data_IF_615558302380
#
_entry.id   IF_615558302380
#
_cell.length_a   1.000
_cell.length_b   1.000
_cell.length_c   1.000
_cell.angle_alpha   90.00
_cell.angle_beta   90.00
_cell.angle_gamma   90.00
#
_symmetry.space_group_name_H-M   'P 1'
#
loop_
_entity.id
_entity.type
_entity.pdbx_description
1 polymer ?
#
# COMPACT_ATOMS: atom_id res chain seq x y z
N UNK A 1 5.38 12.21 15.79
CA UNK A 1 4.88 10.98 14.76
C UNK A 1 3.96 10.28 14.72
N UNK A 2 2.90 10.38 13.87
CA UNK A 2 2.07 9.21 13.40
C UNK A 2 1.99 8.42 13.48
N UNK A 3 1.45 7.36 14.07
CA UNK A 3 1.30 5.77 14.05
C UNK A 3 1.23 5.18 12.64
N UNK A 4 2.37 4.24 12.34
CA UNK A 4 1.81 4.01 10.71
C UNK A 4 1.12 2.39 11.15
N UNK A 5 -0.11 1.89 10.54
CA UNK A 5 -1.05 1.11 10.74
C UNK A 5 -0.09 -0.23 9.81
N UNK A 6 0.28 0.03 8.95
CA UNK A 6 1.06 -1.18 8.39
C UNK A 6 2.12 -1.86 8.92
N UNK A 7 2.89 -0.82 9.69
CA UNK A 7 4.15 -1.46 10.64
C UNK A 7 3.56 -2.15 11.92
N UNK A 8 2.32 -2.09 12.17
CA UNK A 8 1.59 -2.78 13.24
C UNK A 8 0.76 -3.51 12.90
N UNK A 9 -0.16 -4.04 11.44
CA UNK A 9 -0.28 -4.89 11.23
C UNK A 9 0.92 -6.31 10.87
N UNK A 10 1.76 -5.68 10.45
CA UNK A 10 2.87 -6.75 10.37
C UNK A 10 3.76 -6.95 11.56
N UNK A 11 4.03 -6.45 12.85
CA UNK A 11 4.39 -6.98 14.19
C UNK A 11 3.42 -7.80 14.53
N UNK A 12 1.95 -7.26 14.41
CA UNK A 12 0.85 -8.56 15.04
C UNK A 12 0.91 -9.91 14.06
N UNK A 13 1.64 -10.19 13.18
CA UNK A 13 1.55 -10.89 12.58
C UNK A 13 -0.02 -11.33 11.41
N UNK A 14 -0.40 -10.28 11.08
CA UNK A 14 -1.20 -9.76 10.28
C UNK A 14 -1.04 -10.05 8.93
N UNK A 15 -1.82 -11.15 7.71
CA UNK A 15 -1.76 -11.08 6.58
C UNK A 15 -1.67 -9.64 5.62
N UNK A 16 -0.94 -9.00 5.52
CA UNK A 16 -1.61 -7.70 4.79
C UNK A 16 -1.27 -7.93 2.82
N UNK A 17 -2.18 -7.30 1.87
CA UNK A 17 -1.90 -7.76 0.39
C UNK A 17 -2.59 -6.09 -0.09
N UNK A 18 -1.15 -6.84 -0.92
CA UNK A 18 -1.04 -5.03 -2.03
C UNK A 18 -0.14 -5.30 -3.02
N UNK A 19 -0.84 -4.25 -4.25
CA UNK A 19 -0.02 -4.39 -5.44
C UNK A 19 0.97 -3.37 -5.45
N UNK A 20 1.55 -3.80 -6.72
CA UNK A 20 2.79 -3.37 -7.03
C UNK A 20 2.80 -2.37 -8.43
N UNK A 21 2.72 -0.88 -8.19
CA UNK A 21 2.37 0.14 -8.91
C UNK A 21 3.47 0.43 -9.84
N UNK A 22 2.58 -0.53 -11.27
CA UNK A 22 3.95 -0.04 -12.76
C UNK A 22 3.57 0.71 -13.52
N UNK A 23 2.73 1.42 -13.09
CA UNK A 23 2.52 2.58 -13.79
C UNK A 23 2.65 3.84 -12.99
N UNK A 24 3.80 4.84 -14.03
CA UNK A 24 4.19 6.23 -13.75
C UNK A 24 2.27 7.14 -13.80
N UNK A 25 1.50 6.75 -13.23
CA UNK A 25 0.09 8.04 -13.64
C UNK A 25 -0.45 7.87 -11.88
N UNK A 26 -0.72 9.16 -11.56
CA UNK A 26 -1.30 9.31 -10.35
C UNK A 26 -2.66 8.91 -10.14
N UNK A 27 -3.55 8.67 -11.65
CA UNK A 27 -4.98 8.22 -11.48
C UNK A 27 -4.83 6.75 -11.08
N UNK A 28 -4.08 6.19 -11.56
CA UNK A 28 -3.68 4.98 -11.04
C UNK A 28 -3.51 4.16 -9.43
N UNK A 29 -2.59 5.12 -8.67
CA UNK A 29 -2.20 5.03 -7.27
C UNK A 29 -3.85 5.47 -6.50
N UNK A 30 -4.54 6.61 -7.06
CA UNK A 30 -6.06 6.67 -6.46
C UNK A 30 -6.74 5.57 -6.49
N UNK A 31 -7.24 4.92 -7.89
CA UNK A 31 -7.81 3.51 -7.93
C UNK A 31 -7.65 2.62 -6.95
N UNK A 32 -6.20 2.42 -7.33
CA UNK A 32 -5.27 1.29 -6.11
C UNK A 32 -5.85 1.59 -4.74
N UNK A 33 -5.71 3.04 -4.01
CA UNK A 33 -6.30 3.32 -2.75
C UNK A 33 -7.58 3.39 -2.34
N UNK A 34 -8.62 3.45 -3.68
CA UNK A 34 -9.82 2.86 -3.39
C UNK A 34 -9.74 1.17 -3.30
N UNK A 35 -8.78 0.62 -3.77
CA UNK A 35 -9.72 -0.85 -4.28
C UNK A 35 -9.33 -2.02 -2.68
N UNK A 36 -9.00 -1.30 -1.74
CA UNK A 36 -9.03 -1.80 -0.31
C UNK A 36 -7.78 -3.04 -0.17
N UNK A 37 -6.77 -2.36 -0.52
CA UNK A 37 -5.49 -3.05 -0.45
C UNK A 37 -4.97 -2.64 1.29
N UNK A 38 -4.30 -3.46 1.34
CA UNK A 38 -3.33 -2.82 3.03
C UNK A 38 -2.49 -1.42 2.55
N UNK A 39 -1.83 -2.04 1.29
CA UNK A 39 -0.49 -1.35 1.10
C UNK A 39 -0.61 -1.27 -1.05
N UNK A 40 0.54 -0.53 -1.06
CA UNK A 40 0.76 -0.30 -2.32
C UNK A 40 2.19 -0.14 -1.94
N UNK A 41 3.05 -0.98 -3.35
CA UNK A 41 4.68 -0.33 -3.37
C UNK A 41 4.26 0.49 -5.03
N UNK A 42 4.86 1.86 -4.35
CA UNK A 42 5.36 2.81 -5.61
C UNK A 42 6.84 2.26 -5.79
N UNK A 43 6.73 1.69 -7.68
CA UNK A 43 8.26 1.45 -7.43
C UNK A 43 9.27 2.47 -8.21
N UNK A 44 9.33 2.67 -7.65
CA UNK A 44 10.69 3.78 -8.45
C UNK A 44 12.46 3.40 -8.55
N UNK A 45 12.53 2.05 -8.61
CA UNK A 45 13.81 1.59 -9.08
C UNK A 45 13.60 1.77 -10.46
#
# INVERSE_FOLDING_TARGET
>A
MKKNGLKKALQSGKTVLGPFLKLTDPAVVEIMGFAGFDFVIIDTE
#
